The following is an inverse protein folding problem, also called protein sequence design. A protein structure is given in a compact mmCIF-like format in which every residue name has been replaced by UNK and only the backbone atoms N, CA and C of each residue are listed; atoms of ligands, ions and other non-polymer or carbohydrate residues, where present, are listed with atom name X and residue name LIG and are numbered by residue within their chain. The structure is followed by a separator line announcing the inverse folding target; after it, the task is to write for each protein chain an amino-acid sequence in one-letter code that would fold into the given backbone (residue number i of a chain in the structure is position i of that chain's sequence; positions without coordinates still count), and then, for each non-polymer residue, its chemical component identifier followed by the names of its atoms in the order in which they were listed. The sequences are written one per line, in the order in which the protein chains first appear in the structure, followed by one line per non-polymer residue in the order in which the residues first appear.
data_IF_820371500187
#
_entry.id   IF_820371500187
#
_cell.length_a   1.000
_cell.length_b   1.000
_cell.length_c   1.000
_cell.angle_alpha   90.00
_cell.angle_beta   90.00
_cell.angle_gamma   90.00
#
_symmetry.space_group_name_H-M   'P 1'
#
loop_
_entity.id
_entity.type
_entity.pdbx_description
1 polymer ?
#
# COMPACT_ATOMS: atom_id res chain seq x y z
N UNK A 1 7.79 -27.35 11.24
CA UNK A 1 8.32 -27.66 10.05
C UNK A 1 8.56 -29.19 9.63
N UNK A 2 8.48 -29.79 8.49
CA UNK A 2 9.29 -31.36 8.58
C UNK A 2 10.23 -31.32 9.44
N UNK A 3 11.30 -30.32 9.21
CA UNK A 3 12.26 -30.57 10.06
C UNK A 3 12.79 -30.64 11.27
N UNK A 4 11.22 -30.28 12.52
CA UNK A 4 10.79 -30.73 13.66
C UNK A 4 11.21 -28.74 14.16
N UNK A 5 11.72 -27.81 13.11
CA UNK A 5 11.35 -26.52 13.79
C UNK A 5 10.00 -25.77 13.74
N UNK A 6 9.83 -24.81 14.61
CA UNK A 6 8.41 -24.48 14.56
C UNK A 6 8.30 -23.29 13.37
N UNK A 7 6.80 -23.81 13.18
CA UNK A 7 6.48 -23.36 12.04
C UNK A 7 5.62 -21.83 11.97
N UNK A 8 4.24 -22.01 13.11
CA UNK A 8 3.37 -21.51 13.58
C UNK A 8 3.13 -21.16 14.59
N UNK A 9 3.14 -20.15 15.82
CA UNK A 9 2.48 -19.92 16.65
C UNK A 9 1.25 -19.10 16.85
N UNK A 10 0.06 -19.74 17.43
CA UNK A 10 -1.36 -19.15 17.21
C UNK A 10 -1.29 -18.79 18.52
N UNK A 11 -1.34 -17.77 18.89
CA UNK A 11 -1.67 -17.38 21.23
C UNK A 11 -3.25 -16.77 20.92
N UNK A 12 -4.18 -17.38 21.80
CA UNK A 12 -5.20 -16.61 22.23
C UNK A 12 -5.19 -16.13 23.30
N UNK A 13 -5.70 -15.18 23.65
CA UNK A 13 -6.11 -14.46 25.20
C UNK A 13 -7.83 -13.75 25.31
N UNK A 14 -8.81 -14.47 25.27
CA UNK A 14 -9.71 -13.50 25.53
C UNK A 14 -10.47 -13.61 23.77
N UNK A 15 -10.49 -12.46 23.60
CA UNK A 15 -10.69 -11.79 22.29
C UNK A 15 -9.12 -11.23 21.28
N UNK A 16 -8.34 -11.63 22.05
CA UNK A 16 -7.08 -11.31 21.83
C UNK A 16 -6.13 -12.79 20.54
N UNK A 17 -5.99 -12.25 19.33
CA UNK A 17 -5.34 -13.25 18.74
C UNK A 17 -4.45 -12.99 18.01
N UNK A 18 -2.95 -13.73 18.04
CA UNK A 18 -1.81 -13.19 17.63
C UNK A 18 -1.22 -14.73 16.88
N UNK A 19 -1.45 -14.59 15.40
CA UNK A 19 -0.60 -15.76 14.45
C UNK A 19 0.67 -15.26 14.69
N UNK A 20 2.04 -15.62 14.84
CA UNK A 20 3.12 -15.75 14.14
C UNK A 20 4.00 -17.25 13.57
N UNK A 21 4.46 -16.50 12.08
CA UNK A 21 4.81 -17.41 11.24
C UNK A 21 6.42 -17.16 11.88
N UNK A 22 7.77 -18.47 11.72
CA UNK A 22 8.50 -18.82 12.04
C UNK A 22 9.21 -19.05 10.98
N UNK A 23 10.89 -18.66 10.69
CA UNK A 23 11.50 -19.40 9.60
C UNK A 23 11.80 -20.57 9.83
N UNK A 24 12.17 -21.64 9.05
CA UNK A 24 12.47 -22.96 9.02
C UNK A 24 14.37 -23.19 9.47
N UNK A 25 13.71 -22.49 10.76
CA UNK A 25 15.31 -22.81 11.30
C UNK A 25 15.52 -22.99 13.02
N UNK A 26 16.62 -24.21 13.31
CA UNK A 26 16.90 -24.66 14.54
C UNK A 26 17.17 -23.61 15.66
N UNK A 27 17.83 -22.46 14.99
CA UNK A 27 18.47 -20.91 16.41
C UNK A 27 17.85 -19.64 15.60
N UNK A 28 17.61 -19.32 16.45
CA UNK A 28 17.22 -17.43 16.15
C UNK A 28 16.60 -17.61 14.52
N UNK A 29 15.14 -18.28 15.01
CA UNK A 29 14.71 -18.27 13.98
C UNK A 29 13.90 -16.97 13.86
N UNK A 30 13.52 -16.28 12.45
CA UNK A 30 13.16 -14.76 12.15
C UNK A 30 11.73 -15.42 12.42
N UNK A 31 10.89 -14.19 12.68
CA UNK A 31 9.26 -14.54 12.22
C UNK A 31 9.43 -13.33 10.68
N UNK A 32 8.74 -14.59 9.87
CA UNK A 32 8.37 -14.11 8.71
C UNK A 32 6.92 -13.56 8.41
N UNK A 33 6.19 -13.92 9.31
CA UNK A 33 4.64 -12.80 9.57
C UNK A 33 4.33 -12.74 11.17
N UNK A 34 3.30 -11.65 11.06
CA UNK A 34 2.67 -11.44 12.20
C UNK A 34 1.53 -10.80 11.90
N UNK A 35 -0.15 -11.79 12.77
CA UNK A 35 -0.91 -11.05 12.69
C UNK A 35 -1.66 -10.79 13.84
N UNK A 36 -2.09 -10.08 13.98
CA UNK A 36 -3.07 -9.59 15.34
C UNK A 36 -4.11 -9.56 15.27
N UNK A 37 -5.03 -9.42 15.98
CA UNK A 37 -7.18 -9.43 16.19
C UNK A 37 -7.24 -7.77 16.35
N UNK A 38 -5.73 -7.18 16.52
CA UNK A 38 -6.05 -5.66 16.68
C UNK A 38 -6.25 -5.13 15.02
N UNK A 39 -6.18 -5.99 13.96
CA UNK A 39 -5.73 -5.82 12.71
C UNK A 39 -4.51 -5.10 12.11
N UNK A 40 -3.15 -5.28 13.31
CA UNK A 40 -2.18 -4.89 12.72
C UNK A 40 -1.85 -6.19 12.19
N UNK A 41 -1.11 -5.89 10.83
CA UNK A 41 0.26 -7.08 10.29
C UNK A 41 1.20 -6.76 9.38
N UNK A 42 2.04 -7.56 10.00
CA UNK A 42 3.32 -7.39 8.69
C UNK A 42 3.99 -8.84 8.61
N UNK A 43 4.60 -8.71 7.37
CA UNK A 43 4.97 -9.47 6.82
C UNK A 43 6.69 -9.42 5.66
N UNK A 44 7.41 -10.62 5.70
CA UNK A 44 8.89 -10.08 5.71
C UNK A 44 9.74 -11.20 4.59
N UNK A 45 10.30 -10.89 3.86
CA UNK A 45 11.40 -11.25 2.83
C UNK A 45 11.69 -11.86 3.93
N UNK A 46 13.17 -13.08 3.14
CA UNK A 46 13.88 -13.89 4.14
C UNK A 46 15.32 -12.99 4.08
N UNK A 47 15.35 -11.99 3.82
CA UNK A 47 16.30 -10.56 4.37
C UNK A 47 15.99 -9.97 5.13
N UNK A 48 14.62 -10.20 5.79
CA UNK A 48 13.97 -9.49 7.12
C UNK A 48 13.22 -8.16 6.72
N UNK A 49 13.71 -7.98 5.49
CA UNK A 49 13.00 -6.37 4.95
C UNK A 49 11.34 -6.68 5.23
N UNK A 50 10.54 -5.91 5.26
CA UNK A 50 9.21 -5.70 5.27
C UNK A 50 8.92 -5.56 4.05
N UNK A 51 7.92 -6.68 3.65
CA UNK A 51 7.24 -7.03 2.27
C UNK A 51 5.76 -6.70 2.24
N UNK A 52 4.98 -6.83 3.65
CA UNK A 52 3.76 -6.26 3.47
C UNK A 52 3.54 -5.63 5.19
N UNK A 53 2.94 -3.97 5.54
CA UNK A 53 2.62 -3.84 6.25
C UNK A 53 0.67 -3.46 6.28
N UNK A 54 -0.02 -3.28 7.17
CA UNK A 54 -1.19 -3.72 7.16
C UNK A 54 -1.70 -2.91 8.83
N UNK A 55 -2.61 -2.32 8.40
CA UNK A 55 -3.51 -2.13 9.70
C UNK A 55 -5.30 -2.20 9.15
N UNK A 56 -5.65 -1.43 9.90
CA UNK A 56 -7.51 -1.27 10.08
C UNK A 56 -7.89 -0.20 8.53
N UNK A 57 -7.31 0.35 8.19
CA UNK A 57 -7.50 1.16 6.97
C UNK A 57 -6.83 0.95 5.75
N UNK A 58 -5.91 0.19 5.75
CA UNK A 58 -5.51 -0.43 4.57
C UNK A 58 -4.13 -1.72 4.19
N UNK A 59 -3.15 -1.54 4.04
CA UNK A 59 -2.07 -1.82 3.73
C UNK A 59 -1.34 -1.57 2.90
N UNK A 60 0.04 -1.84 2.65
CA UNK A 60 1.33 -1.13 1.98
C UNK A 60 1.94 -2.30 1.35
N UNK A 61 2.42 -2.41 0.32
CA UNK A 61 3.30 -3.34 -0.16
C UNK A 61 4.53 -2.83 -0.50
N UNK A 62 5.99 -3.53 -0.47
CA UNK A 62 7.20 -2.69 -0.33
C UNK A 62 8.09 -4.44 -1.17
N UNK A 63 9.24 -3.51 -1.67
CA UNK A 63 10.13 -4.56 -2.59
C UNK A 63 11.09 -4.93 -1.56
N UNK A 64 11.62 -5.74 -2.16
CA UNK A 64 13.06 -6.23 -1.14
C UNK A 64 13.82 -5.15 -1.15
N UNK A 65 13.81 -4.03 -1.77
CA UNK A 65 14.87 -2.71 -1.10
C UNK A 65 14.06 -1.83 -0.21
N UNK A 66 13.07 -2.08 0.14
CA UNK A 66 12.02 -1.41 0.85
C UNK A 66 11.13 -0.15 0.40
N UNK A 67 11.17 -0.10 -1.26
CA UNK A 67 10.03 0.83 -1.81
C UNK A 67 8.99 0.08 -1.91
N UNK A 68 8.12 1.49 -1.13
CA UNK A 68 6.86 0.69 -1.81
C UNK A 68 6.10 1.00 -3.51
N UNK A 69 5.32 -0.13 -3.67
CA UNK A 69 5.46 -0.46 -5.10
C UNK A 69 3.81 -0.29 -4.88
N UNK A 70 2.92 -0.83 -3.48
CA UNK A 70 1.36 -0.57 -3.58
C UNK A 70 1.24 -0.43 -2.68
N UNK A 71 -0.19 0.17 -2.60
CA UNK A 71 -0.83 0.92 -1.18
C UNK A 71 -2.29 0.49 -1.49
N UNK A 72 -3.24 0.28 -0.74
CA UNK A 72 -4.60 -0.12 -0.99
C UNK A 72 -5.28 0.39 0.58
N UNK A 73 -6.74 0.51 0.45
CA UNK A 73 -7.47 1.05 1.64
C UNK A 73 -8.93 -0.18 1.61
N UNK A 74 -9.32 -0.61 2.55
CA UNK A 74 -10.27 -1.36 2.81
C UNK A 74 -11.56 -1.04 2.43
N UNK A 75 -12.71 -1.44 1.90
CA UNK A 75 -13.72 -0.65 1.97
C UNK A 75 -14.69 -0.20 2.46
N UNK A 76 -14.71 -0.44 4.04
CA UNK A 76 -14.93 -0.25 4.85
C UNK A 76 -14.61 0.33 5.96
N UNK A 77 -13.56 1.51 5.56
CA UNK A 77 -12.42 2.29 6.07
C UNK A 77 -13.43 3.35 6.10
N UNK A 78 -13.52 3.90 7.77
CA UNK A 78 -15.26 5.10 7.70
C UNK A 78 -14.35 6.74 7.34
N UNK A 79 -13.13 6.67 7.08
CA UNK A 79 -12.08 7.77 6.89
C UNK A 79 -11.59 7.71 5.07
N UNK A 80 -12.51 7.92 4.18
CA UNK A 80 -11.48 8.61 2.97
C UNK A 80 -12.19 8.79 1.73
N UNK A 81 -12.86 10.37 2.10
CA UNK A 81 -13.31 10.90 0.82
C UNK A 81 -12.09 10.75 -0.43
N UNK A 82 -11.81 9.30 -0.74
CA UNK A 82 -10.60 9.69 -2.03
C UNK A 82 -10.75 8.50 -2.70
N UNK A 83 -10.19 8.34 -3.64
CA UNK A 83 -10.01 7.65 -5.31
C UNK A 83 -9.25 6.10 -4.12
N UNK A 84 -10.68 5.46 -4.19
CA UNK A 84 -10.21 4.05 -3.50
C UNK A 84 -9.18 3.16 -4.62
N UNK A 85 -8.43 2.24 -4.36
CA UNK A 85 -7.48 1.35 -5.23
C UNK A 85 -7.99 0.24 -4.46
N UNK A 86 -8.68 -0.25 -4.92
CA UNK A 86 -9.49 -1.57 -4.40
C UNK A 86 -8.32 -2.57 -4.10
N UNK A 87 -8.09 -3.39 -3.24
CA UNK A 87 -6.97 -4.36 -3.05
C UNK A 87 -7.56 -5.61 -4.19
N UNK A 88 -6.65 -5.69 -5.03
CA UNK A 88 -6.00 -6.68 -5.67
C UNK A 88 -5.85 -7.93 -4.92
N UNK A 89 -6.34 -9.31 -5.30
CA UNK A 89 -5.98 -10.42 -4.34
C UNK A 89 -4.18 -10.51 -4.32
N UNK A 90 -3.36 -10.51 -3.25
CA UNK A 90 -2.37 -10.70 -3.02
C UNK A 90 -1.90 -12.29 -2.07
N UNK A 91 -0.91 -12.89 -2.90
CA UNK A 91 0.14 -14.12 -2.33
C UNK A 91 0.96 -13.97 -2.25
N UNK A 92 1.36 -14.16 -0.86
CA UNK A 92 2.79 -14.72 -0.30
C UNK A 92 2.96 -15.89 -0.60
N UNK A 93 4.00 -15.78 -0.82
CA UNK A 93 5.14 -17.32 -0.67
C UNK A 93 5.77 -17.04 0.77
N UNK A 94 5.88 -17.00 1.64
CA UNK A 94 7.06 -16.75 3.00
C UNK A 94 8.35 -17.68 2.83
N UNK A 95 7.95 -18.75 2.85
CA UNK A 95 8.75 -19.67 2.65
C UNK A 95 8.49 -20.97 1.51
N UNK A 96 9.11 -22.43 1.51
CA UNK A 96 8.68 -23.40 0.81
C UNK A 96 7.09 -24.40 1.28
N UNK A 97 6.93 -23.78 2.54
CA UNK A 97 6.13 -24.44 3.12
C UNK A 97 4.45 -23.78 3.88
N UNK A 98 5.36 -22.02 3.63
CA UNK A 98 3.96 -21.43 4.66
C UNK A 98 3.95 -19.87 3.28
N UNK A 99 2.38 -19.91 2.94
CA UNK A 99 2.38 -19.03 2.19
C UNK A 99 0.95 -17.86 2.89
N UNK A 100 0.95 -16.71 2.43
CA UNK A 100 -0.48 -15.82 3.30
C UNK A 100 -1.10 -15.88 1.72
N UNK A 101 -2.38 -15.45 2.12
CA UNK A 101 -3.67 -15.53 1.23
C UNK A 101 -4.01 -13.87 1.48
N UNK A 102 -4.21 -12.84 1.20
CA UNK A 102 -4.96 -11.56 1.27
C UNK A 102 -6.16 -11.07 0.12
N UNK A 103 -7.72 -11.00 0.66
CA UNK A 103 -8.34 -11.01 -0.26
C UNK A 103 -9.05 -9.61 0.22
N UNK A 104 -8.67 -9.24 1.63
CA UNK A 104 -9.66 -8.58 2.63
C UNK A 104 -9.29 -8.23 3.70
N UNK A 105 -9.72 -7.29 4.63
CA UNK A 105 -9.82 -7.13 5.77
C UNK A 105 -9.58 -8.45 6.80
N UNK A 106 -10.89 -9.10 6.84
CA UNK A 106 -11.57 -9.99 7.19
C UNK A 106 -10.97 -11.59 6.59
N UNK A 107 -10.32 -11.27 5.38
CA UNK A 107 -10.12 -12.62 4.26
C UNK A 107 -8.56 -12.30 4.07
N UNK A 108 -8.00 -12.52 5.30
CA UNK A 108 -6.73 -12.88 5.47
C UNK A 108 -6.56 -14.90 5.72
N UNK A 109 -5.97 -15.27 4.90
CA UNK A 109 -5.51 -16.79 5.67
C UNK A 109 -3.75 -16.96 5.36
N UNK A 110 -3.29 -17.98 6.53
CA UNK A 110 -1.70 -18.34 6.36
C UNK A 110 -2.15 -19.96 6.15
N UNK A 111 -0.94 -20.48 4.85
CA UNK A 111 -1.62 -21.54 5.01
C UNK A 111 -0.12 -22.73 5.16
N UNK A 112 -0.38 -23.23 5.49
CA UNK A 112 1.15 -24.64 5.61
C UNK A 112 1.25 -25.71 4.81
N UNK A 113 1.64 -26.18 4.08
CA UNK A 113 1.64 -27.39 3.20
C UNK A 113 2.76 -28.17 3.22
N UNK A 114 2.99 -29.74 3.95
CA UNK A 114 4.37 -30.44 3.61
C UNK A 114 3.68 -32.01 4.21
N UNK A 115 4.66 -32.26 2.85
CA UNK A 115 3.94 -33.83 2.79
C UNK A 115 3.03 -34.11 2.39
N UNK A 116 2.18 -33.66 1.51
CA UNK A 116 0.99 -33.50 0.76
C UNK A 116 -0.11 -33.15 1.55
N UNK A 117 0.02 -32.94 3.10
CA UNK A 117 -1.29 -32.30 3.86
C UNK A 117 -1.24 -30.70 4.24
N UNK A 118 -2.13 -30.09 3.86
CA UNK A 118 -2.87 -28.52 4.28
C UNK A 118 -2.86 -27.99 5.70
N UNK A 119 -2.51 -27.20 5.85
CA UNK A 119 -3.00 -26.97 7.08
C UNK A 119 -3.67 -25.04 6.84
N UNK A 120 -4.67 -24.29 7.09
CA UNK A 120 -4.94 -23.07 6.83
C UNK A 120 -5.60 -22.66 7.96
N UNK A 121 -5.06 -21.56 8.31
CA UNK A 121 -5.67 -20.40 9.32
C UNK A 121 -5.73 -19.34 9.08
N UNK A 122 -7.37 -18.97 9.35
CA UNK A 122 -7.65 -17.85 9.51
C UNK A 122 -7.41 -16.91 10.06
N UNK A 123 -6.73 -15.73 9.97
CA UNK A 123 -6.28 -14.78 10.74
C UNK A 123 -6.58 -13.20 10.09
N UNK A 124 -7.57 -12.92 9.38
CA UNK A 124 -8.39 -11.95 9.07
C UNK A 124 -8.94 -11.59 10.47
N UNK A 125 -9.65 -10.09 10.13
CA UNK A 125 -10.15 -9.69 11.46
C UNK A 125 -11.00 -8.39 11.07
N UNK A 126 -12.07 -8.09 11.00
CA UNK A 126 -12.92 -7.07 11.06
C UNK A 126 -13.08 -6.47 12.06
N UNK A 127 -12.00 -5.26 11.86
CA UNK A 127 -12.22 -4.34 13.30
C UNK A 127 -12.92 -3.19 12.63
N UNK A 128 -14.02 -2.69 13.56
CA UNK A 128 -15.07 -1.47 13.17
C UNK A 128 -14.21 -0.87 14.06
N UNK A 129 -13.57 0.74 13.62
CA UNK A 129 -13.27 1.69 14.73
C UNK A 129 -14.82 2.17 15.51
N UNK A 130 -14.15 1.45 16.76
CA UNK A 130 -15.24 2.05 17.71
C UNK A 130 -15.50 3.18 17.47
N UNK A 131 -16.71 4.15 17.66
CA UNK A 131 -16.99 5.66 17.58
C UNK A 131 -16.26 6.74 18.30
N UNK A 132 -15.45 6.43 19.18
CA UNK A 132 -14.93 7.43 20.25
C UNK A 132 -13.61 7.56 20.19
N UNK A 133 -12.95 6.70 19.31
CA UNK A 133 -11.45 6.34 19.46
C UNK A 133 -10.82 7.21 17.51
N UNK A 134 -10.84 8.21 17.76
CA UNK A 134 -10.52 9.11 16.57
C UNK A 134 -9.40 8.48 15.86
N UNK A 135 -9.89 7.78 14.91
CA UNK A 135 -8.60 7.21 14.20
C UNK A 135 -7.65 8.43 13.52
N UNK A 136 -6.41 7.57 13.26
CA UNK A 136 -5.28 8.55 13.22
C UNK A 136 -5.80 8.83 11.39
N UNK A 137 -5.79 10.26 10.88
CA UNK A 137 -6.53 10.60 9.69
C UNK A 137 -5.64 9.47 8.50
N UNK A 138 -6.44 8.87 7.57
CA UNK A 138 -6.33 8.31 6.90
C UNK A 138 -4.58 8.39 5.94
N UNK A 139 -3.86 7.53 5.85
CA UNK A 139 -2.38 8.19 6.13
C UNK A 139 -2.22 9.08 4.75
N UNK A 140 -2.17 10.66 4.77
CA UNK A 140 -2.20 11.44 4.07
C UNK A 140 -0.84 11.30 2.98
N UNK A 141 -0.73 11.24 1.60
CA UNK A 141 -0.06 11.21 0.71
C UNK A 141 1.03 11.88 1.14
N UNK A 142 2.33 11.20 1.55
CA UNK A 142 3.80 11.83 1.90
C UNK A 142 3.84 12.56 0.75
N UNK A 143 5.20 13.68 1.51
CA UNK A 143 5.77 14.50 1.06
C UNK A 143 6.45 13.62 -0.99
N UNK A 144 6.85 12.83 -0.34
CA UNK A 144 7.74 12.26 -1.82
C UNK A 144 6.59 11.59 -2.56
N UNK A 145 5.50 10.73 -2.16
CA UNK A 145 3.93 10.83 -3.27
C UNK A 145 3.68 12.28 -4.18
N UNK A 146 3.39 13.04 -3.03
CA UNK A 146 3.51 14.36 -4.28
C UNK A 146 3.77 14.72 -5.04
N UNK A 147 4.85 14.78 -4.69
CA UNK A 147 6.13 15.39 -5.52
C UNK A 147 6.35 14.42 -6.53
N UNK A 148 6.12 13.02 -6.68
CA UNK A 148 6.17 12.03 -7.59
C UNK A 148 4.85 12.17 -8.57
N UNK A 149 3.78 12.27 -8.20
CA UNK A 149 2.53 12.46 -8.45
C UNK A 149 2.89 13.97 -9.45
N UNK A 150 3.37 15.09 -8.60
CA UNK A 150 3.48 16.57 -9.55
C UNK A 150 4.44 15.88 -10.83
N UNK A 151 5.53 15.15 -9.96
CA UNK A 151 6.61 14.78 -11.44
C UNK A 151 5.64 14.02 -12.54
N UNK A 152 5.48 13.37 -12.60
CA UNK A 152 3.97 12.47 -13.38
C UNK A 152 3.49 13.53 -14.18
N UNK A 153 2.54 14.36 -13.48
CA UNK A 153 2.12 15.50 -14.22
C UNK A 153 3.09 16.04 -15.24
N UNK A 154 3.92 16.83 -14.74
CA UNK A 154 4.62 17.66 -15.41
C UNK A 154 5.41 16.67 -16.50
N UNK A 155 5.64 15.40 -16.53
CA UNK A 155 6.16 14.46 -17.83
C UNK A 155 5.29 14.03 -18.63
N UNK A 156 3.89 13.93 -18.22
CA UNK A 156 2.87 13.86 -19.62
C UNK A 156 2.37 15.29 -20.25
N UNK A 157 2.66 16.23 -19.37
CA UNK A 157 2.12 17.90 -19.63
C UNK A 157 3.64 18.16 -21.17
N UNK A 158 4.69 17.88 -20.75
CA UNK A 158 6.44 17.74 -21.24
C UNK A 158 5.95 16.85 -22.84
N UNK A 159 5.49 15.89 -22.35
CA UNK A 159 5.13 14.57 -23.89
C UNK A 159 3.85 14.95 -24.60
N UNK A 160 3.00 15.57 -24.19
CA UNK A 160 1.77 16.54 -24.71
C UNK A 160 2.73 17.43 -25.88
N UNK A 161 2.75 18.49 -24.67
CA UNK A 161 3.49 19.76 -26.16
C UNK A 161 4.90 18.89 -26.89
N UNK A 162 5.54 17.97 -26.64
CA UNK A 162 6.00 17.14 -27.93
C UNK A 162 5.03 17.25 -28.50
N UNK A 163 4.62 16.18 -28.59
CA UNK A 163 3.44 15.49 -29.47
C UNK A 163 2.80 16.84 -30.31
N UNK A 164 2.30 17.68 -29.74
CA UNK A 164 2.00 18.99 -30.33
C UNK A 164 2.78 19.75 -31.40
N UNK A 165 4.18 19.80 -30.73
CA UNK A 165 5.12 20.23 -31.80
C UNK A 165 5.71 19.03 -32.94
N UNK A 166 5.16 18.05 -32.73
CA UNK A 166 5.19 17.16 -34.05
C UNK A 166 4.15 17.15 -34.68
N UNK A 167 3.07 17.20 -34.87
CA UNK A 167 1.95 17.16 -34.90
C UNK A 167 1.89 18.40 -35.80
N UNK A 168 1.99 19.93 -35.28
CA UNK A 168 1.82 21.29 -35.79
C UNK A 168 2.63 21.70 -35.84
N UNK A 169 3.84 21.56 -36.52
CA UNK A 169 5.31 21.99 -36.88
C UNK A 169 5.07 23.77 -37.21
N UNK A 170 4.12 24.32 -37.90
CA UNK A 170 4.26 25.67 -38.13
C UNK A 170 3.35 26.59 -37.45
N UNK A 171 2.08 25.55 -36.16
CA UNK A 171 1.67 26.52 -35.25
C UNK A 171 1.96 27.54 -34.39
N UNK A 172 2.12 29.12 -34.60
CA UNK A 172 2.66 29.39 -33.57
C UNK A 172 1.86 30.24 -32.16
N UNK A 173 0.33 30.17 -32.15
CA UNK A 173 -0.46 29.65 -30.90
C UNK A 173 -0.26 28.24 -30.05
N UNK A 174 0.61 27.64 -29.84
CA UNK A 174 1.33 26.49 -29.39
C UNK A 174 0.78 26.44 -27.88
N UNK A 175 1.24 27.22 -27.67
CA UNK A 175 1.10 27.57 -26.37
C UNK A 175 -0.48 28.18 -25.57
N UNK A 176 -1.13 28.86 -26.70
CA UNK A 176 -2.68 28.72 -25.93
C UNK A 176 -3.89 27.25 -26.75
N UNK A 177 -2.98 26.30 -26.67
CA UNK A 177 -3.91 24.84 -27.27
C UNK A 177 -3.91 24.30 -25.33
N UNK A 178 -5.53 23.82 -25.03
CA UNK A 178 -5.74 23.35 -23.61
C UNK A 178 -4.50 22.30 -23.63
N UNK A 179 -4.42 21.90 -22.88
CA UNK A 179 -3.84 19.98 -22.46
C UNK A 179 -5.43 19.15 -22.11
N UNK A 180 -4.63 18.32 -22.85
CA UNK A 180 -6.14 16.73 -22.54
C UNK A 180 -6.66 17.28 -21.28
N UNK A 181 -8.25 17.29 -21.11
CA UNK A 181 -9.18 17.01 -20.28
C UNK A 181 -7.98 16.05 -18.83
N UNK A 182 -7.99 14.91 -19.46
CA UNK A 182 -7.36 13.86 -18.04
C UNK A 182 -6.37 14.80 -17.58
N UNK A 183 -5.16 15.33 -18.34
CA UNK A 183 -4.22 16.10 -17.37
C UNK A 183 -5.00 17.38 -16.75
N UNK A 184 -5.70 17.87 -17.20
CA UNK A 184 -6.44 18.94 -16.22
C UNK A 184 -7.03 19.33 -15.08
N UNK A 185 -7.75 16.95 -14.97
CA UNK A 185 -8.08 16.68 -13.83
C UNK A 185 -7.46 16.03 -12.83
N UNK A 186 -5.83 15.57 -13.64
CA UNK A 186 -4.76 15.13 -12.75
C UNK A 186 -4.55 16.36 -11.78
N UNK A 187 -3.85 17.53 -12.55
CA UNK A 187 -3.34 18.34 -12.22
C UNK A 187 -4.73 19.14 -10.81
N UNK A 188 -5.62 19.28 -11.14
CA UNK A 188 -6.69 19.45 -10.07
C UNK A 188 -6.77 18.52 -8.78
N UNK A 189 -6.92 17.50 -9.06
CA UNK A 189 -6.70 16.16 -7.48
C UNK A 189 -5.20 16.59 -6.94
N UNK A 190 -4.12 16.84 -7.86
CA UNK A 190 -2.99 16.63 -7.15
C UNK A 190 -3.10 18.49 -6.26
N UNK A 191 -3.71 19.32 -6.85
CA UNK A 191 -3.67 20.44 -6.57
C UNK A 191 -5.06 20.01 -5.02
N UNK A 192 -5.71 19.27 -4.63
CA UNK A 192 -6.47 19.36 -4.22
C UNK A 192 -6.24 18.46 -3.01
N UNK A 193 -5.17 17.23 -3.49
CA UNK A 193 -4.50 16.61 -2.02
C UNK A 193 -3.36 17.20 -1.57
N UNK A 194 -2.77 18.64 -1.85
CA UNK A 194 -2.31 19.31 -1.17
C UNK A 194 -2.99 20.55 -0.32
N UNK A 195 -4.29 20.65 -0.49
CA UNK A 195 -4.83 21.40 0.74
C UNK A 195 -5.35 21.19 1.50
N UNK A 196 -5.30 19.44 1.51
CA UNK A 196 -5.20 18.77 2.71
C UNK A 196 -4.65 19.09 4.29
N UNK A 197 -5.03 19.30 5.15
CA UNK A 197 -4.47 19.16 6.74
C UNK A 197 -3.33 18.76 6.88
N UNK A 198 -1.47 19.45 7.30
CA UNK A 198 -0.88 18.36 7.51
C UNK A 198 0.33 18.72 6.69
N UNK A 199 0.44 19.56 4.79
CA UNK A 199 1.16 19.60 4.17
C UNK A 199 1.37 20.90 4.20
N UNK A 200 2.97 21.13 4.23
CA UNK A 200 3.47 21.94 4.60
C UNK A 200 3.74 23.33 3.10
N UNK A 201 3.63 24.46 3.40
CA UNK A 201 3.30 25.51 2.49
C UNK A 201 4.60 25.31 1.85
N UNK A 202 6.11 24.84 2.32
CA UNK A 202 6.85 24.36 1.13
C UNK A 202 6.85 23.48 -0.02
N UNK A 203 6.51 22.79 0.57
CA UNK A 203 5.76 21.57 -0.67
C UNK A 203 4.59 21.74 -1.49
N UNK A 204 3.43 22.61 -1.00
CA UNK A 204 2.72 22.76 -1.76
C UNK A 204 3.25 23.99 -2.73
N UNK A 205 3.97 24.77 -2.01
CA UNK A 205 4.64 25.78 -3.67
C UNK A 205 5.53 24.60 -4.69
N UNK A 206 6.09 24.08 -3.93
CA UNK A 206 7.02 22.97 -4.84
C UNK A 206 5.96 22.36 -5.90
N UNK A 207 5.28 21.47 -5.41
CA UNK A 207 3.99 20.66 -6.02
C UNK A 207 3.47 21.67 -7.38
N UNK A 208 3.11 22.66 -7.02
CA UNK A 208 1.94 23.71 -7.49
C UNK A 208 3.14 23.93 -8.80
N UNK A 209 4.30 24.51 -8.33
CA UNK A 209 5.95 24.78 -9.38
C UNK A 209 5.82 23.87 -10.45
N UNK A 210 6.05 22.15 -9.52
CA UNK A 210 6.23 21.07 -10.79
C UNK A 210 5.11 21.25 -11.94
N UNK A 211 3.61 20.68 -11.36
CA UNK A 211 2.42 20.71 -12.38
C UNK A 211 2.03 21.90 -12.91
N UNK A 212 2.65 23.80 -12.68
CA UNK A 212 2.44 24.06 -13.22
C UNK A 212 3.59 25.20 -14.76
N UNK A 213 4.72 24.62 -14.51
CA UNK A 213 5.91 24.44 -15.45
C UNK A 213 5.31 23.50 -16.82
#
# INVERSE_FOLDING_TARGET
YPSGNLAILVVREEKQLICIVHEDKPRNARMQAIFQSSGRSCCYYANGAVWINMNIQGGEYFDQAGSRVKRWTWPNSIVSAGPHVPLSPIFLSLNRHVGVRILGQDKIAVSFLAMGQQAKFGVGTKVQASDGGQLPPPARLGRDELLLLASRVRILRLLDRLHGCLNFPSNEQRDKIKPPSYLITQTLKILQLCTAAGVSDELRRSVRAKVKA
#
